data_IF_088047303002
#
_entry.id   IF_088047303002
#
_cell.length_a   1.000
_cell.length_b   1.000
_cell.length_c   1.000
_cell.angle_alpha   90.00
_cell.angle_beta   90.00
_cell.angle_gamma   90.00
#
_symmetry.space_group_name_H-M   'P 1'
#
loop_
_entity.id
_entity.type
_entity.pdbx_description
1 polymer ?
#
# COMPACT_ATOMS: atom_id res chain seq x y z
N UNK A 1 0.16 3.37 7.90
CA UNK A 1 -0.89 3.96 6.65
C UNK A 1 -0.98 3.47 5.49
N UNK A 2 0.44 3.36 4.77
CA UNK A 2 0.05 3.06 3.28
C UNK A 2 0.12 1.80 2.95
N UNK A 3 0.22 0.44 3.94
CA UNK A 3 -0.26 -0.59 4.23
C UNK A 3 -1.77 -0.86 4.40
N UNK A 4 -2.42 -0.41 5.08
CA UNK A 4 -4.17 -0.25 5.24
C UNK A 4 -5.09 -0.42 3.60
N UNK A 5 -4.05 0.91 2.78
CA UNK A 5 -4.58 1.40 1.51
C UNK A 5 -4.44 0.12 0.82
N UNK A 6 -3.18 -0.77 0.40
CA UNK A 6 -3.13 -1.75 -0.22
C UNK A 6 -4.09 -2.75 -0.06
N UNK A 7 -3.89 -3.31 1.11
CA UNK A 7 -4.71 -4.32 1.99
C UNK A 7 -6.62 -3.93 1.49
N UNK A 8 -7.13 -2.33 1.62
CA UNK A 8 -8.69 -2.34 1.31
C UNK A 8 -8.57 -2.18 -0.23
N UNK A 9 -7.51 -1.83 -0.70
CA UNK A 9 -7.57 -1.99 -2.47
C UNK A 9 -7.70 -3.68 -2.87
N UNK A 10 -7.09 -4.29 -2.46
CA UNK A 10 -7.31 -5.50 -2.40
C UNK A 10 -8.80 -6.22 -2.42
N UNK A 11 -9.01 -6.04 -1.36
CA UNK A 11 -10.80 -5.93 -0.95
C UNK A 11 -11.32 -5.77 -1.21
N UNK A 12 -11.22 -4.42 -2.10
CA UNK A 12 -11.97 -3.73 -3.25
C UNK A 12 -12.11 -4.18 -4.31
N UNK A 13 -10.74 -4.59 -4.51
CA UNK A 13 -10.99 -5.22 -6.15
C UNK A 13 -12.19 -6.62 -5.85
N UNK A 14 -11.57 -7.38 -4.85
CA UNK A 14 -12.88 -8.05 -4.66
C UNK A 14 -13.98 -8.53 -4.51
N UNK A 15 -14.33 -7.25 -3.66
CA UNK A 15 -15.98 -6.74 -3.56
C UNK A 15 -16.37 -6.39 -4.81
N UNK A 16 -16.02 -5.39 -5.71
CA UNK A 16 -16.08 -5.21 -6.87
C UNK A 16 -16.30 -6.28 -8.23
N UNK A 17 -15.22 -7.45 -7.67
CA UNK A 17 -15.33 -8.66 -8.62
C UNK A 17 -16.67 -9.29 -8.29
N UNK A 18 -17.17 -9.75 -6.98
CA UNK A 18 -18.53 -9.98 -6.56
C UNK A 18 -19.58 -9.23 -7.44
N UNK A 19 -19.59 -7.85 -7.44
CA UNK A 19 -20.41 -7.07 -7.80
C UNK A 19 -20.90 -7.22 -9.30
N UNK A 20 -19.47 -7.12 -10.38
CA UNK A 20 -19.95 -7.45 -11.47
C UNK A 20 -20.67 -9.17 -11.66
N UNK A 21 -20.18 -10.24 -10.74
CA UNK A 21 -21.01 -11.46 -10.87
C UNK A 21 -21.96 -11.16 -10.65
N UNK A 22 -22.47 -10.58 -9.69
CA UNK A 22 -23.72 -10.25 -9.08
C UNK A 22 -25.19 -9.64 -10.88
N UNK A 23 -24.13 -8.60 -11.26
CA UNK A 23 -24.70 -7.99 -11.95
C UNK A 23 -24.71 -8.68 -13.32
N UNK A 24 -23.98 -9.52 -13.46
CA UNK A 24 -24.27 -10.87 -14.81
C UNK A 24 -25.45 -11.91 -14.33
N UNK A 25 -25.07 -12.84 -13.05
CA UNK A 25 -26.33 -13.03 -12.69
C UNK A 25 -27.61 -12.47 -12.51
N UNK A 26 -27.95 -11.16 -12.61
CA UNK A 26 -29.27 -10.53 -13.24
C UNK A 26 -29.49 -10.70 -14.45
N UNK A 27 -28.69 -11.34 -15.36
CA UNK A 27 -29.03 -11.24 -17.32
C UNK A 27 -28.85 -12.66 -17.30
N UNK A 28 -29.39 -13.11 -15.96
CA UNK A 28 -29.90 -14.88 -16.19
C UNK A 28 -31.44 -15.17 -15.84
N UNK A 29 -31.82 -16.07 -16.33
CA UNK A 29 -32.90 -16.08 -15.50
C UNK A 29 -33.36 -16.67 -14.22
N UNK A 30 -34.34 -16.32 -13.75
CA UNK A 30 -34.24 -16.55 -12.37
C UNK A 30 -35.55 -17.62 -12.35
N UNK A 31 -34.98 -19.07 -10.81
CA UNK A 31 -35.89 -20.19 -10.52
C UNK A 31 -35.68 -20.10 -9.50
N UNK A 32 -37.29 -19.85 -8.74
CA UNK A 32 -37.54 -20.04 -7.24
C UNK A 32 -38.09 -20.86 -7.00
N UNK A 33 -38.36 -21.95 -5.97
CA UNK A 33 -38.80 -22.71 -5.23
C UNK A 33 -39.31 -22.46 -3.98
N UNK A 34 -40.68 -22.32 -4.14
CA UNK A 34 -41.41 -22.11 -2.73
C UNK A 34 -41.92 -23.23 -2.38
N UNK A 35 -41.63 -23.41 -0.88
CA UNK A 35 -43.13 -24.66 -0.17
C UNK A 35 -43.43 -24.08 1.00
N UNK A 36 -44.44 -23.90 1.36
CA UNK A 36 -44.52 -23.56 2.85
C UNK A 36 -46.40 -23.83 3.30
N UNK A 37 -45.98 -24.37 4.56
CA UNK A 37 -46.97 -25.46 5.36
C UNK A 37 -47.58 -23.86 6.33
N UNK A 38 -49.07 -23.75 6.37
CA UNK A 38 -49.66 -22.77 6.92
C UNK A 38 -50.63 -23.16 7.90
N UNK A 39 -50.81 -23.29 9.19
CA UNK A 39 -52.27 -23.29 10.29
C UNK A 39 -53.06 -22.04 10.39
N UNK A 40 -54.07 -22.11 9.59
CA UNK A 40 -54.94 -21.01 9.71
C UNK A 40 -56.71 -21.66 10.66
N UNK A 41 -56.24 -21.14 12.24
CA UNK A 41 -57.46 -21.69 13.34
C UNK A 41 -58.24 -20.20 12.78
N UNK A 42 -59.61 -19.82 12.52
CA UNK A 42 -60.67 -18.99 12.19
C UNK A 42 -61.56 -19.06 13.17
N UNK A 43 -61.35 -18.95 14.77
CA UNK A 43 -62.90 -19.62 15.71
C UNK A 43 -63.75 -18.21 15.35
N UNK A 44 -64.96 -18.93 15.13
CA UNK A 44 -66.13 -18.19 14.73
C UNK A 44 -67.13 -18.60 15.74
N UNK A 45 -66.88 -18.82 17.20
CA UNK A 45 -67.72 -18.99 18.29
C UNK A 45 -66.95 -19.25 19.63
N UNK A 46 -67.14 -18.44 20.51
CA UNK A 46 -65.84 -18.81 21.43
C UNK A 46 -66.42 -20.26 22.57
N UNK A 47 -67.06 -20.77 22.45
CA UNK A 47 -68.01 -22.07 22.86
C UNK A 47 -67.24 -23.33 22.55
N UNK A 48 -66.91 -23.03 20.85
CA UNK A 48 -66.70 -24.11 20.11
C UNK A 48 -64.58 -23.95 20.30
N UNK A 49 -64.55 -22.72 20.51
CA UNK A 49 -62.82 -22.75 20.46
C UNK A 49 -62.25 -24.30 21.06
N UNK A 50 -62.12 -24.53 22.11
CA UNK A 50 -61.31 -25.21 23.05
C UNK A 50 -61.48 -26.36 22.56
N UNK A 51 -62.19 -27.13 21.72
CA UNK A 51 -62.48 -28.57 21.31
C UNK A 51 -61.75 -28.55 19.58
N UNK A 52 -61.78 -27.38 19.22
CA UNK A 52 -61.29 -26.94 17.69
C UNK A 52 -60.10 -26.88 17.62
N UNK A 53 -59.63 -26.48 18.53
CA UNK A 53 -58.07 -26.10 18.62
C UNK A 53 -57.40 -27.18 18.52
N UNK A 54 -57.89 -28.38 18.98
CA UNK A 54 -56.83 -29.77 19.31
C UNK A 54 -57.47 -30.57 18.32
N UNK A 55 -58.43 -30.06 17.50
CA UNK A 55 -58.99 -30.72 15.95
C UNK A 55 -57.70 -29.88 15.03
N UNK A 56 -56.85 -30.65 14.88
CA UNK A 56 -55.91 -29.73 13.72
C UNK A 56 -56.72 -30.27 12.16
N UNK A 57 -57.36 -29.71 11.74
CA UNK A 57 -58.26 -30.34 10.77
C UNK A 57 -58.00 -29.02 9.36
N UNK A 58 -57.11 -28.13 9.70
CA UNK A 58 -56.88 -27.01 8.71
C UNK A 58 -55.08 -26.97 8.63
N UNK A 59 -54.40 -28.19 8.11
CA UNK A 59 -53.24 -27.95 7.58
C UNK A 59 -53.17 -27.52 5.98
N UNK A 60 -52.61 -26.12 5.90
CA UNK A 60 -52.32 -25.91 4.62
C UNK A 60 -51.01 -26.39 4.03
N UNK A 61 -50.30 -26.87 3.07
CA UNK A 61 -49.51 -27.49 2.44
C UNK A 61 -49.44 -26.96 0.91
N UNK A 62 -48.80 -25.82 0.30
CA UNK A 62 -48.55 -25.12 -0.84
C UNK A 62 -47.25 -25.47 -1.46
N UNK A 63 -46.94 -25.68 -1.98
CA UNK A 63 -45.92 -25.76 -3.07
C UNK A 63 -45.67 -24.83 -4.53
N UNK A 64 -44.68 -23.96 -4.80
CA UNK A 64 -44.75 -23.09 -6.17
C UNK A 64 -43.76 -23.20 -6.63
N UNK A 65 -43.75 -23.27 -8.25
CA UNK A 65 -42.26 -22.84 -8.86
C UNK A 65 -42.87 -21.83 -9.62
N UNK A 66 -41.54 -20.89 -9.35
CA UNK A 66 -41.96 -19.88 -10.40
C UNK A 66 -40.05 -19.39 -11.33
N UNK A 67 -40.31 -19.03 -12.69
CA UNK A 67 -39.54 -18.86 -13.49
C UNK A 67 -39.64 -17.66 -13.77
N UNK A 68 -38.54 -16.90 -14.27
CA UNK A 68 -38.46 -15.87 -14.64
C UNK A 68 -37.79 -15.07 -15.48
N UNK A 69 -38.17 -14.70 -16.90
CA UNK A 69 -36.82 -14.75 -17.80
C UNK A 69 -36.79 -12.99 -18.31
N UNK A 70 -35.74 -12.26 -18.02
CA UNK A 70 -36.04 -10.91 -18.35
C UNK A 70 -36.07 -10.50 -19.89
N UNK A 71 -36.60 -10.51 -20.67
CA UNK A 71 -36.36 -10.04 -21.91
C UNK A 71 -36.51 -8.42 -22.35
N UNK A 72 -35.41 -8.48 -22.93
CA UNK A 72 -34.99 -6.71 -23.63
C UNK A 72 -34.47 -5.65 -22.17
N UNK A 73 -33.70 -6.50 -21.59
CA UNK A 73 -33.58 -5.96 -20.29
C UNK A 73 -31.67 -5.07 -20.73
N UNK A 74 -32.15 -4.05 -21.24
CA UNK A 74 -31.44 -3.13 -21.52
C UNK A 74 -30.25 -2.56 -20.68
N UNK A 75 -31.10 -2.18 -18.89
CA UNK A 75 -30.98 -1.71 -17.73
C UNK A 75 -29.66 -2.48 -17.26
N UNK A 76 -30.28 -4.09 -17.08
CA UNK A 76 -29.13 -5.17 -16.07
C UNK A 76 -27.64 -4.92 -17.33
N UNK A 77 -27.93 -4.82 -18.84
CA UNK A 77 -26.87 -4.83 -19.37
C UNK A 77 -25.77 -3.51 -19.34
N UNK A 78 -26.45 -2.96 -19.41
CA UNK A 78 -25.97 -1.34 -18.77
C UNK A 78 -24.88 -1.61 -17.37
N UNK A 79 -25.96 -1.86 -16.33
CA UNK A 79 -25.14 -2.33 -14.75
C UNK A 79 -23.81 -3.17 -15.02
N UNK A 80 -24.08 -4.30 -15.73
CA UNK A 80 -23.35 -5.32 -15.80
C UNK A 80 -22.02 -4.63 -16.97
N UNK A 81 -21.88 -3.59 -17.61
CA UNK A 81 -21.14 -2.92 -18.39
C UNK A 81 -20.37 -1.83 -17.25
N UNK A 82 -21.42 -1.22 -16.43
CA UNK A 82 -20.46 -0.44 -15.73
C UNK A 82 -19.71 -1.39 -14.50
N UNK A 83 -20.65 -2.48 -13.95
CA UNK A 83 -19.56 -2.92 -12.79
C UNK A 83 -18.33 -3.76 -13.17
N UNK A 84 -18.27 -3.77 -14.84
CA UNK A 84 -17.12 -4.49 -15.43
C UNK A 84 -15.65 -3.24 -15.47
N UNK A 85 -16.39 -2.00 -15.88
CA UNK A 85 -15.41 -1.04 -16.23
C UNK A 85 -15.00 -0.37 -14.28
N UNK A 86 -15.66 -0.57 -13.28
CA UNK A 86 -15.62 -0.11 -12.22
C UNK A 86 -14.48 -1.19 -12.15
N UNK A 87 -14.76 -2.18 -12.28
CA UNK A 87 -13.68 -3.31 -11.39
C UNK A 87 -11.91 -3.13 -12.53
N UNK A 88 -12.12 -3.00 -13.88
CA UNK A 88 -11.08 -2.88 -14.57
C UNK A 88 -10.64 -1.19 -13.64
N UNK A 89 -11.21 0.05 -13.58
CA UNK A 89 -10.64 1.28 -13.00
C UNK A 89 -10.27 0.85 -11.48
N UNK A 90 -10.95 0.14 -10.11
CA UNK A 90 -10.31 -0.52 -9.30
C UNK A 90 -8.83 -1.26 -9.29
N UNK A 91 -8.98 -2.24 -10.79
CA UNK A 91 -7.65 -2.75 -10.70
C UNK A 91 -6.23 -2.21 -11.12
N UNK A 92 -6.57 -0.92 -11.94
CA UNK A 92 -5.58 0.29 -12.47
C UNK A 92 -5.76 1.06 -11.67
N UNK A 93 -6.10 1.54 -10.48
CA UNK A 93 -5.77 2.43 -9.10
C UNK A 93 -4.85 1.23 -8.10
N UNK A 94 -5.22 -0.03 -8.14
CA UNK A 94 -4.33 -1.31 -7.15
C UNK A 94 -2.41 -0.73 -7.60
N UNK A 95 -2.64 -0.66 -9.19
CA UNK A 95 -1.37 -0.55 -9.63
C UNK A 95 -0.72 0.22 -9.79
N UNK A 96 -1.84 1.56 -10.12
CA UNK A 96 -0.53 3.08 -9.18
C UNK A 96 -0.25 3.44 -8.48
N UNK A 97 -1.03 2.67 -7.49
CA UNK A 97 -0.97 2.41 -5.52
C UNK A 97 0.75 2.18 -5.65
N UNK A 98 1.07 0.27 -6.50
CA UNK A 98 1.68 -0.21 -6.27
C UNK A 98 3.35 0.21 -6.77
N UNK A 99 2.95 0.96 -7.95
CA UNK A 99 4.41 1.37 -8.44
C UNK A 99 4.37 2.76 -7.83
N UNK A 100 3.14 3.90 -7.17
CA UNK A 100 3.86 4.67 -6.40
C UNK A 100 4.70 4.36 -4.91
N UNK A 101 4.73 3.42 -4.69
CA UNK A 101 5.19 2.75 -3.52
C UNK A 101 6.54 2.63 -4.12
N UNK A 102 6.71 1.29 -5.35
CA UNK A 102 7.86 1.30 -6.04
C UNK A 102 8.89 2.60 -6.63
N UNK A 103 8.12 3.62 -6.86
CA UNK A 103 9.12 4.49 -7.00
C UNK A 103 9.61 5.39 -5.61
N UNK A 104 8.79 5.74 -4.41
CA UNK A 104 9.37 5.93 -3.28
C UNK A 104 10.34 5.20 -2.75
N UNK A 105 10.33 3.82 -2.52
CA UNK A 105 11.34 2.89 -2.31
C UNK A 105 12.95 3.35 -3.36
N UNK A 106 12.33 3.19 -4.50
CA UNK A 106 13.70 3.64 -5.91
C UNK A 106 14.24 5.19 -4.97
N UNK A 107 13.21 5.92 -4.95
CA UNK A 107 13.79 7.56 -4.93
C UNK A 107 14.48 7.45 -3.56
N UNK A 108 14.13 6.78 -2.29
CA UNK A 108 15.13 6.96 -0.95
C UNK A 108 16.30 6.25 -1.11
N UNK A 109 16.06 5.15 -1.67
CA UNK A 109 17.39 4.18 -2.28
C UNK A 109 18.43 5.38 -3.27
N UNK A 110 18.12 6.01 -4.10
CA UNK A 110 18.86 6.98 -4.28
C UNK A 110 19.24 7.75 -3.94
N UNK A 111 18.49 8.64 -2.88
CA UNK A 111 18.64 9.49 -1.82
C UNK A 111 19.95 9.04 -1.14
N UNK A 112 19.76 7.52 -0.49
CA UNK A 112 21.04 7.21 0.15
C UNK A 112 22.32 7.10 -0.58
N UNK A 113 22.05 6.89 -1.94
CA UNK A 113 23.63 7.09 -2.86
C UNK A 113 24.05 8.21 -2.81
N UNK A 114 22.91 9.36 -3.21
CA UNK A 114 23.56 10.49 -3.46
C UNK A 114 24.32 10.95 -2.18
N UNK A 115 23.54 10.64 -0.68
CA UNK A 115 24.10 11.17 0.42
C UNK A 115 25.40 10.80 1.15
N UNK A 116 25.48 9.35 0.35
CA UNK A 116 26.86 8.59 0.74
C UNK A 116 28.05 9.52 0.09
N UNK A 117 27.89 9.94 -1.30
CA UNK A 117 28.85 10.59 -2.37
C UNK A 117 29.08 12.12 -1.63
N UNK A 118 27.84 12.47 -1.22
CA UNK A 118 27.92 14.07 -0.91
C UNK A 118 28.81 14.04 0.97
N UNK A 119 28.44 13.00 1.28
CA UNK A 119 29.44 12.46 2.60
C UNK A 119 31.08 12.43 2.04
N UNK A 120 30.93 11.63 1.57
CA UNK A 120 32.63 11.67 0.81
C UNK A 120 32.93 12.71 0.31
N UNK A 121 32.20 13.52 -0.69
CA UNK A 121 33.01 15.09 -0.85
C UNK A 121 33.12 15.94 0.18
N UNK A 122 32.12 15.89 1.44
CA UNK A 122 32.56 17.47 2.07
C UNK A 122 33.58 16.74 2.78
N UNK A 123 33.70 15.65 3.28
CA UNK A 123 35.08 14.91 3.80
C UNK A 123 36.44 15.07 3.50
N UNK A 124 36.60 14.92 2.17
CA UNK A 124 37.75 15.62 1.43
C UNK A 124 37.74 17.00 1.35
N UNK A 125 36.63 18.27 1.07
CA UNK A 125 36.86 19.19 1.34
C UNK A 125 37.53 19.53 3.10
N UNK A 126 36.72 19.01 3.81
CA UNK A 126 37.54 19.28 5.45
C UNK A 126 39.23 18.92 5.35
N UNK A 127 39.23 18.20 5.16
CA UNK A 127 40.86 17.67 5.02
C UNK A 127 41.52 18.72 4.27
N UNK A 128 41.07 19.30 3.17
CA UNK A 128 41.94 20.26 2.26
C UNK A 128 41.95 21.61 3.11
N UNK A 129 40.58 21.60 3.87
CA UNK A 129 40.53 22.90 4.43
C UNK A 129 41.45 23.05 5.62
N UNK A 130 41.63 22.35 6.42
CA UNK A 130 42.79 21.24 7.20
C UNK A 130 44.11 21.51 6.97
N UNK A 131 44.68 21.09 5.71
CA UNK A 131 46.24 20.79 5.19
C UNK A 131 45.92 22.85 4.55
N UNK A 132 45.06 23.48 4.56
CA UNK A 132 45.50 24.81 4.22
C UNK A 132 45.67 25.29 5.51
N UNK A 133 44.78 25.34 6.78
CA UNK A 133 44.92 26.15 8.05
C UNK A 133 46.18 25.57 8.29
N UNK A 134 46.95 24.15 8.37
CA UNK A 134 48.48 23.69 8.68
C UNK A 134 49.55 24.69 7.89
N UNK A 135 49.15 24.94 6.36
CA UNK A 135 49.68 25.42 5.59
C UNK A 135 50.15 26.86 5.81
N UNK A 136 49.17 27.85 6.29
CA UNK A 136 48.93 29.16 6.88
C UNK A 136 49.77 29.27 8.28
N UNK A 137 49.70 28.41 9.15
CA UNK A 137 49.93 28.30 10.43
C UNK A 137 51.62 28.74 9.99
N UNK A 138 52.24 27.31 9.13
CA UNK A 138 53.30 27.82 9.01
C UNK A 138 54.20 28.88 8.28
N UNK A 139 53.36 29.42 7.46
CA UNK A 139 53.88 30.84 6.94
C UNK A 139 53.52 31.60 7.90
N UNK A 140 52.35 31.81 8.82
CA UNK A 140 53.02 32.72 9.74
C UNK A 140 53.60 32.60 10.64
N UNK A 141 54.02 31.43 11.20
CA UNK A 141 55.53 30.93 12.02
C UNK A 141 57.06 31.91 11.54
N UNK A 142 57.21 31.90 10.44
CA UNK A 142 58.14 32.32 9.67
C UNK A 142 57.63 33.93 8.68
N UNK A 143 56.65 34.59 9.15
CA UNK A 143 56.66 35.95 8.53
C UNK A 143 55.81 36.46 7.70
N UNK A 144 55.62 35.09 6.72
CA UNK A 144 54.98 35.30 5.40
C UNK A 144 53.84 34.69 5.00
N UNK A 145 52.65 35.49 6.38
CA UNK A 145 50.87 35.01 6.61
C UNK A 145 50.68 35.98 7.61
N UNK A 146 49.52 36.58 7.77
CA UNK A 146 48.85 37.21 8.89
C UNK A 146 47.98 36.94 9.71
N UNK A 147 47.73 37.14 10.67
CA UNK A 147 46.66 36.99 11.59
C UNK A 147 45.36 36.97 11.00
N UNK A 148 45.08 37.38 10.08
CA UNK A 148 43.68 37.62 9.68
C UNK A 148 43.38 36.48 8.41
N UNK A 149 44.59 35.89 7.80
CA UNK A 149 44.47 34.80 7.00
C UNK A 149 44.01 33.23 7.80
N UNK A 150 45.18 33.17 9.15
CA UNK A 150 45.14 32.10 9.47
C UNK A 150 43.17 32.34 10.39
N UNK A 151 42.31 33.09 10.79
CA UNK A 151 41.43 33.07 11.33
C UNK A 151 40.32 32.80 9.31
N UNK A 152 40.65 33.96 8.58
CA UNK A 152 39.87 33.23 7.42
C UNK A 152 39.84 31.73 6.98
N UNK A 153 41.33 31.31 7.30
CA UNK A 153 41.16 29.58 7.31
C UNK A 153 40.49 28.59 8.26
N UNK A 154 40.08 29.24 9.35
CA UNK A 154 40.06 28.62 10.16
C UNK A 154 38.63 28.82 10.45
N UNK A 155 38.14 30.03 9.71
CA UNK A 155 36.51 30.11 9.55
C UNK A 155 35.61 29.16 8.56
N UNK A 156 36.76 28.73 7.34
CA UNK A 156 36.14 27.76 6.33
C UNK A 156 36.58 26.40 6.63
N UNK A 157 37.71 25.61 7.86
CA UNK A 157 37.62 25.16 8.28
C UNK A 157 36.43 24.30 8.99
N UNK A 158 35.95 25.78 9.73
CA UNK A 158 34.61 25.41 10.74
C UNK A 158 33.42 25.35 9.80
N UNK A 159 33.32 25.94 9.05
CA UNK A 159 32.53 26.17 7.87
C UNK A 159 32.04 24.51 6.87
N UNK A 160 33.96 23.97 6.52
CA UNK A 160 33.92 22.45 6.27
C UNK A 160 33.81 21.45 7.16
N UNK A 161 33.79 21.56 8.48
CA UNK A 161 33.20 20.75 9.42
C UNK A 161 32.04 20.56 9.47
N UNK A 162 30.78 21.80 9.45
CA UNK A 162 29.54 21.89 9.50
C UNK A 162 28.86 21.63 8.29
N UNK A 163 29.79 21.38 7.44
CA UNK A 163 28.92 20.83 6.19
C UNK A 163 29.11 18.87 6.21
N UNK A 164 30.07 18.86 6.51
CA UNK A 164 30.79 17.27 6.71
C UNK A 164 29.10 16.61 7.56
N UNK A 165 29.27 17.46 8.92
CA UNK A 165 28.34 17.15 9.78
C UNK A 165 26.57 17.00 9.70
N UNK A 166 26.58 17.81 8.97
CA UNK A 166 25.08 17.92 7.69
C UNK A 166 24.60 17.29 7.06
N UNK A 167 25.98 16.74 6.49
CA UNK A 167 25.96 15.46 5.48
C UNK A 167 25.69 14.39 5.81
N UNK A 168 26.73 14.04 6.64
CA UNK A 168 26.24 12.52 7.76
C UNK A 168 24.69 12.51 8.35
N UNK A 169 24.48 13.37 8.78
CA UNK A 169 23.06 13.40 9.40
C UNK A 169 22.01 13.27 8.18
N UNK A 170 21.83 14.08 6.83
CA UNK A 170 21.11 13.87 5.85
C UNK A 170 20.98 12.50 5.33
N UNK A 171 22.46 11.65 5.47
CA UNK A 171 22.54 10.22 4.83
C UNK A 171 22.04 9.61 5.89
N UNK A 172 21.89 10.03 6.73
CA UNK A 172 21.39 8.94 8.44
C UNK A 172 19.57 9.37 8.15
N UNK A 173 18.81 10.01 8.01
CA UNK A 173 17.65 10.62 7.68
C UNK A 173 17.46 9.96 6.56
N UNK A 174 17.80 9.93 5.43
CA UNK A 174 18.03 8.76 4.44
C UNK A 174 17.68 7.29 4.46
N UNK A 175 18.71 7.05 5.05
CA UNK A 175 18.97 5.67 5.46
C UNK A 175 17.47 4.90 6.38
N UNK A 176 17.06 6.25 7.19
CA UNK A 176 15.89 5.87 8.25
C UNK A 176 15.00 6.03 7.22
N UNK A 177 14.85 6.85 6.42
CA UNK A 177 13.98 6.89 5.29
C UNK A 177 13.31 5.74 4.36
N UNK A 178 14.61 4.99 3.98
CA UNK A 178 14.71 4.17 3.10
C UNK A 178 14.39 2.69 4.07
N UNK A 179 14.96 2.95 4.89
CA UNK A 179 14.33 1.51 6.24
C UNK A 179 12.96 1.84 6.36
N UNK A 180 12.38 3.07 6.49
CA UNK A 180 10.82 2.99 6.82
C UNK A 180 9.74 2.42 5.60
N UNK A 181 10.29 2.96 4.76
CA UNK A 181 9.49 2.57 3.40
C UNK A 181 9.77 0.76 2.60
N UNK A 182 11.35 0.40 3.37
CA UNK A 182 11.24 -1.24 2.71
C UNK A 182 10.85 -1.90 3.73
N UNK A 183 10.62 -1.42 5.00
CA UNK A 183 10.26 -2.32 6.47
C UNK A 183 8.51 -2.29 5.88
N UNK A 184 8.46 -1.11 5.50
CA UNK A 184 6.58 -1.49 5.16
C UNK A 184 6.29 -2.17 3.44
N UNK A 185 7.38 -2.42 3.14
CA UNK A 185 7.44 -3.41 1.51
C UNK A 185 7.46 -4.52 1.96
N UNK A 186 8.73 -5.27 2.88
CA UNK A 186 9.57 -6.14 2.64
C UNK A 186 8.83 -7.25 3.56
N UNK A 187 7.95 -7.12 4.68
CA UNK A 187 7.25 -8.18 6.20
C UNK A 187 6.18 -8.69 4.97
N UNK A 188 5.93 -8.01 4.09
CA UNK A 188 4.55 -8.72 3.20
C UNK A 188 4.91 -8.89 2.08
N UNK A 189 5.67 -8.64 1.25
CA UNK A 189 5.55 -8.97 -0.24
C UNK A 189 6.63 -10.28 -0.52
N UNK A 190 7.31 -10.87 0.39
CA UNK A 190 7.92 -11.84 0.65
C UNK A 190 9.14 -11.80 -1.40
N UNK A 191 9.09 -10.61 -1.35
CA UNK A 191 9.91 -10.07 -2.33
C UNK A 191 11.16 -10.11 -2.11
N UNK A 192 12.37 -11.16 -2.58
CA UNK A 192 13.84 -11.12 -2.44
C UNK A 192 14.03 -9.91 -3.15
N UNK A 193 14.50 -9.00 -3.01
CA UNK A 193 15.14 -7.94 -3.33
C UNK A 193 16.52 -8.17 -3.99
N UNK A 194 16.32 -8.78 -4.93
CA UNK A 194 17.38 -9.24 -5.90
C UNK A 194 18.79 -8.08 -6.08
N UNK A 195 19.68 -7.94 -4.83
CA UNK A 195 20.74 -6.91 -5.39
C UNK A 195 21.62 -7.56 -5.88
N UNK A 196 21.98 -6.35 -7.39
CA UNK A 196 22.96 -6.71 -8.03
C UNK A 196 24.15 -5.63 -7.02
N UNK A 197 24.92 -7.07 -6.56
CA UNK A 197 25.93 -7.04 -5.75
C UNK A 197 26.75 -7.53 -4.40
N UNK A 198 25.69 -8.56 -4.30
CA UNK A 198 26.41 -9.70 -3.62
C UNK A 198 26.86 -10.98 -4.23
N UNK A 199 28.54 -10.74 -4.73
CA UNK A 199 28.99 -11.86 -4.68
C UNK A 199 27.84 -13.01 -4.00
N UNK A 200 27.21 -14.29 -4.11
CA UNK A 200 26.70 -15.56 -3.45
C UNK A 200 28.62 -16.38 -3.54
N UNK A 201 29.12 -16.60 -2.39
CA UNK A 201 29.61 -17.74 -1.83
C UNK A 201 28.65 -18.75 -2.29
N UNK A 202 28.87 -19.64 -2.75
CA UNK A 202 28.29 -20.98 -3.04
C UNK A 202 28.46 -21.67 -1.77
N UNK A 203 27.98 -22.07 -0.76
CA UNK A 203 27.28 -22.87 0.18
C UNK A 203 26.77 -24.11 -0.44
N UNK A 204 27.50 -25.03 -0.70
CA UNK A 204 26.97 -26.48 -1.31
C UNK A 204 27.10 -27.03 -0.36
N UNK A 205 25.98 -27.79 0.39
CA UNK A 205 26.08 -28.69 1.75
C UNK A 205 24.80 -29.36 1.62
N UNK A 206 24.99 -30.84 1.04
CA UNK A 206 24.08 -32.32 1.07
C UNK A 206 22.85 -32.39 1.33
#
# INVERSE_FOLDING_TARGET
>A
RKHAALESARIEIDKRKIDMKVAKQNLLPEFNLNASASNNSLADTEGKAFEQQFKNERYSFSGGVSFRIPIGNRRAEADYRQTRLRHAQTIASYHQTQQAIMEEVRRNARSVRVNIKRVEATRVARRLAEERLDAQEKKFKVGLSTSRDILEDQDRLANSLTQETRALIDYHKSLASLDRATHSTLERFQIEMFYPGEVKAKTTTK
#
